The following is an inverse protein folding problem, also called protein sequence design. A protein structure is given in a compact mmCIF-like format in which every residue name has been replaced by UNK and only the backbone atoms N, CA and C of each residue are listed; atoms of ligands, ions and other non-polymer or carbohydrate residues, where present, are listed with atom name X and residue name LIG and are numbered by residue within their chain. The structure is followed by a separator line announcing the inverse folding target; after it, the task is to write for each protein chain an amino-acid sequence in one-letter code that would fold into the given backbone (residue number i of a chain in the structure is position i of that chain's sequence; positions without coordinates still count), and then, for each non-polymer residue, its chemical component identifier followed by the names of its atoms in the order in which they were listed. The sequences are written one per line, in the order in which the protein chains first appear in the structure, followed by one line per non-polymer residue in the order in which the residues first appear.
data_IF_858478840886
#
_entry.id   IF_858478840886
#
_cell.length_a   1.000
_cell.length_b   1.000
_cell.length_c   1.000
_cell.angle_alpha   90.00
_cell.angle_beta   90.00
_cell.angle_gamma   90.00
#
_symmetry.space_group_name_H-M   'P 1'
#
loop_
_entity.id
_entity.type
_entity.pdbx_description
1 polymer ?
#
# COMPACT_ATOMS: atom_id res chain seq x y z
N UNK A 1 -11.99 -4.99 -40.36
CA UNK A 1 -10.91 -6.06 -39.81
C UNK A 1 -10.55 -5.56 -38.55
N UNK A 2 -10.54 -4.81 -37.95
CA UNK A 2 -10.55 -4.71 -36.03
C UNK A 2 -11.28 -5.52 -34.92
N UNK A 3 -12.90 -4.93 -35.78
CA UNK A 3 -13.68 -5.44 -34.97
C UNK A 3 -14.13 -6.92 -35.17
N UNK A 4 -13.65 -7.84 -36.27
CA UNK A 4 -13.52 -9.19 -36.70
C UNK A 4 -12.82 -9.67 -35.10
N UNK A 5 -11.47 -9.23 -35.16
CA UNK A 5 -10.90 -10.06 -34.14
C UNK A 5 -10.88 -9.49 -32.54
N UNK A 6 -12.01 -8.77 -32.09
CA UNK A 6 -12.70 -7.85 -31.06
C UNK A 6 -13.84 -9.47 -30.43
N UNK A 7 -14.83 -9.16 -31.75
CA UNK A 7 -15.59 -10.60 -31.32
C UNK A 7 -15.25 -11.77 -31.15
N UNK A 8 -13.95 -12.20 -31.92
CA UNK A 8 -13.61 -13.04 -31.75
C UNK A 8 -12.38 -13.41 -30.26
N UNK A 9 -12.35 -12.49 -29.52
CA UNK A 9 -11.67 -12.42 -27.71
C UNK A 9 -9.75 -12.57 -28.33
N UNK A 10 -10.21 -12.25 -29.35
CA UNK A 10 -8.00 -12.53 -30.08
C UNK A 10 -7.73 -11.31 -28.98
N UNK A 11 -8.26 -10.44 -28.74
CA UNK A 11 -7.36 -9.35 -28.05
C UNK A 11 -8.09 -9.29 -26.36
N UNK A 12 -7.77 -9.43 -25.35
CA UNK A 12 -8.93 -9.08 -24.17
C UNK A 12 -8.99 -7.62 -24.22
N UNK A 13 -10.39 -6.91 -24.37
CA UNK A 13 -11.00 -5.84 -24.98
C UNK A 13 -11.56 -5.62 -23.51
N UNK A 14 -11.11 -4.51 -22.76
CA UNK A 14 -12.25 -3.91 -21.87
C UNK A 14 -13.13 -4.11 -21.87
N UNK A 15 -14.11 -4.63 -21.06
CA UNK A 15 -15.55 -4.72 -20.96
C UNK A 15 -16.37 -3.58 -21.28
N UNK A 16 -17.22 -3.74 -21.98
CA UNK A 16 -17.89 -2.29 -22.95
C UNK A 16 -18.66 -1.48 -21.39
N UNK A 17 -18.94 -1.83 -20.42
CA UNK A 17 -19.33 -1.48 -19.42
C UNK A 17 -18.71 -2.22 -17.76
N UNK A 18 -18.55 -1.08 -16.86
CA UNK A 18 -17.87 -1.64 -15.88
C UNK A 18 -18.97 -2.61 -15.08
N UNK A 19 -17.84 -3.48 -14.86
CA UNK A 19 -19.12 -4.82 -14.19
C UNK A 19 -19.40 -4.49 -12.91
N UNK A 20 -18.80 -3.52 -12.50
CA UNK A 20 -18.94 -3.03 -10.78
C UNK A 20 -18.57 -1.43 -10.86
N UNK A 21 -19.90 -0.92 -9.93
CA UNK A 21 -19.67 0.44 -9.80
C UNK A 21 -18.76 0.55 -8.56
N UNK A 22 -17.69 1.49 -9.24
CA UNK A 22 -17.04 1.65 -7.25
C UNK A 22 -17.13 3.17 -6.93
N UNK A 23 -17.60 3.28 -6.00
CA UNK A 23 -17.53 4.65 -5.60
C UNK A 23 -16.27 5.20 -5.18
N UNK A 24 -16.10 6.36 -5.98
CA UNK A 24 -14.96 6.92 -5.95
C UNK A 24 -14.83 7.65 -4.53
N UNK A 25 -15.87 8.26 -3.96
CA UNK A 25 -15.73 8.52 -2.79
C UNK A 25 -15.04 7.49 -1.50
N UNK A 26 -15.55 6.26 -1.45
CA UNK A 26 -15.09 5.51 -0.74
C UNK A 26 -13.87 5.04 -1.30
N UNK A 27 -13.24 4.81 -1.84
CA UNK A 27 -11.66 5.14 -2.62
C UNK A 27 -10.92 5.85 -2.07
N UNK A 28 -11.62 6.89 -1.82
CA UNK A 28 -10.64 8.27 -1.25
C UNK A 28 -10.91 8.51 -0.03
N UNK A 29 -12.08 7.73 1.13
CA UNK A 29 -11.41 7.08 2.41
C UNK A 29 -10.97 6.45 2.72
N UNK A 30 -10.83 5.06 2.08
CA UNK A 30 -9.49 4.16 2.05
C UNK A 30 -8.20 4.69 1.95
N UNK A 31 -8.09 5.36 0.88
CA UNK A 31 -6.81 5.84 1.13
C UNK A 31 -6.36 6.82 1.88
N UNK A 32 -7.15 7.96 2.54
CA UNK A 32 -6.60 8.15 3.61
C UNK A 32 -6.95 8.21 4.96
N UNK A 33 -7.72 6.93 4.75
CA UNK A 33 -7.99 6.12 6.15
C UNK A 33 -6.01 4.97 6.32
N UNK A 34 -5.58 4.48 5.14
CA UNK A 34 -4.61 3.77 5.34
C UNK A 34 -3.41 4.66 5.21
N UNK A 35 -3.41 6.12 4.94
CA UNK A 35 -2.44 7.15 5.10
C UNK A 35 -2.60 7.49 6.51
N UNK A 36 -2.99 7.57 6.97
CA UNK A 36 -3.31 7.79 8.74
C UNK A 36 -3.24 6.19 9.24
N UNK A 37 -3.26 5.35 8.98
CA UNK A 37 -3.49 4.17 10.24
C UNK A 37 -1.59 3.66 10.06
N UNK A 38 -1.06 3.99 8.77
CA UNK A 38 0.50 3.76 8.01
C UNK A 38 1.35 4.70 9.02
N UNK A 39 1.00 5.97 9.43
CA UNK A 39 1.42 6.60 10.17
C UNK A 39 1.07 6.11 11.69
N UNK A 40 0.12 5.55 12.22
CA UNK A 40 0.18 4.88 13.65
C UNK A 40 0.70 3.68 13.92
N UNK A 41 0.72 2.97 12.57
CA UNK A 41 1.85 1.60 13.16
C UNK A 41 3.26 1.83 12.99
N UNK A 42 3.52 3.02 12.04
CA UNK A 42 5.12 3.34 12.12
C UNK A 42 5.41 3.77 13.69
N UNK A 43 4.49 4.70 13.93
CA UNK A 43 4.42 5.29 15.56
C UNK A 43 5.02 4.01 16.27
N UNK A 44 3.98 3.37 16.34
CA UNK A 44 3.90 2.08 17.51
C UNK A 44 5.59 1.02 17.01
N UNK A 45 5.25 0.96 16.06
CA UNK A 45 7.01 0.22 16.18
C UNK A 45 8.06 0.62 16.11
N UNK A 46 8.17 2.16 16.04
CA UNK A 46 9.35 2.85 16.22
C UNK A 46 8.92 3.29 18.01
N UNK A 47 8.62 3.21 19.03
CA UNK A 47 8.08 3.35 20.11
C UNK A 47 8.19 1.78 20.80
N UNK A 48 8.38 0.09 20.22
CA UNK A 48 8.20 -0.54 20.72
C UNK A 48 9.86 -0.98 20.51
N UNK A 49 10.18 -0.47 18.98
CA UNK A 49 11.77 -0.93 18.74
C UNK A 49 12.47 0.20 19.80
N UNK A 50 12.37 1.01 20.61
CA UNK A 50 13.07 1.92 21.17
C UNK A 50 12.41 1.21 22.74
N UNK A 51 11.68 0.97 23.12
CA UNK A 51 11.11 0.12 24.10
C UNK A 51 12.17 -1.23 24.37
N UNK A 52 11.89 -1.93 23.90
CA UNK A 52 12.84 -3.21 23.89
C UNK A 52 14.01 -3.05 23.90
N UNK A 53 14.51 -1.91 22.71
CA UNK A 53 16.13 -1.42 22.87
C UNK A 53 16.72 -1.02 24.30
N UNK A 54 16.28 -0.66 24.75
CA UNK A 54 16.14 -0.19 25.81
C UNK A 54 16.29 -1.57 27.52
N UNK A 55 15.95 -2.46 27.06
CA UNK A 55 15.93 -3.47 27.54
C UNK A 55 17.19 -4.66 27.46
N UNK A 56 17.68 -4.37 26.15
CA UNK A 56 19.01 -5.18 25.82
C UNK A 56 18.51 -6.28 24.32
N UNK A 57 16.71 -5.70 24.41
CA UNK A 57 16.27 -6.83 23.40
C UNK A 57 16.64 -6.54 21.93
N UNK A 58 17.19 -6.68 20.71
CA UNK A 58 17.28 -6.58 19.31
C UNK A 58 16.40 -7.31 18.49
N UNK A 59 15.96 -6.64 17.76
CA UNK A 59 14.83 -7.27 16.78
C UNK A 59 15.71 -7.93 15.46
N UNK A 60 15.43 -9.21 15.81
CA UNK A 60 16.63 -9.76 14.65
C UNK A 60 15.07 -10.69 13.13
N UNK A 61 15.61 -11.05 12.57
CA UNK A 61 15.09 -12.06 11.68
C UNK A 61 15.05 -13.28 11.83
N UNK A 62 14.39 -14.14 11.01
CA UNK A 62 14.18 -15.72 11.31
C UNK A 62 15.40 -16.35 11.43
N UNK A 63 16.52 -15.79 10.31
CA UNK A 63 18.22 -15.86 10.65
C UNK A 63 18.53 -15.41 11.64
N UNK A 64 18.60 -14.77 12.88
CA UNK A 64 18.44 -14.19 13.67
C UNK A 64 19.20 -12.87 12.88
N UNK A 65 19.59 -12.70 12.19
CA UNK A 65 20.42 -11.30 11.51
C UNK A 65 19.69 -9.81 12.17
N UNK A 66 20.26 -9.23 12.29
CA UNK A 66 20.04 -7.64 12.74
C UNK A 66 19.06 -7.16 11.81
N UNK A 67 17.87 -6.65 11.98
CA UNK A 67 16.89 -6.09 11.30
C UNK A 67 17.12 -4.43 11.28
N UNK A 68 17.66 -4.05 10.65
CA UNK A 68 17.48 -2.49 10.39
C UNK A 68 16.22 -2.50 9.99
N UNK A 69 15.54 -2.14 10.93
CA UNK A 69 13.66 -1.46 10.87
C UNK A 69 13.73 0.12 10.60
N UNK A 70 13.73 -0.34 8.89
CA UNK A 70 14.25 1.26 8.19
C UNK A 70 12.67 1.57 7.96
N UNK A 71 12.00 2.03 9.15
CA UNK A 71 10.49 2.61 9.08
C UNK A 71 10.87 3.90 8.18
N UNK A 72 10.61 4.22 7.01
CA UNK A 72 11.30 5.52 6.46
C UNK A 72 9.73 6.00 5.84
N UNK A 73 9.18 6.90 6.38
CA UNK A 73 8.08 7.70 5.54
C UNK A 73 8.52 8.88 6.99
N UNK A 74 9.18 8.88 7.76
CA UNK A 74 9.72 10.62 7.89
C UNK A 74 11.21 11.15 8.12
N UNK A 75 11.24 11.50 6.56
CA UNK A 75 12.04 12.78 6.95
C UNK A 75 12.15 13.38 4.91
N UNK A 76 10.50 14.00 4.65
CA UNK A 76 11.01 15.36 3.99
C UNK A 76 9.51 15.74 4.09
N UNK A 77 9.58 17.30 4.63
CA UNK A 77 8.54 17.98 4.27
C UNK A 77 7.14 18.13 3.32
N UNK A 78 5.90 18.74 3.61
CA UNK A 78 4.81 18.41 3.21
C UNK A 78 4.46 17.84 1.69
N UNK A 79 4.97 16.38 1.26
CA UNK A 79 4.66 16.18 -0.39
C UNK A 79 4.32 14.96 -0.12
N UNK A 80 2.88 14.53 0.33
CA UNK A 80 2.16 13.68 0.05
C UNK A 80 2.93 12.12 -1.08
N UNK A 81 3.80 11.24 -0.03
CA UNK A 81 4.18 9.91 -0.84
C UNK A 81 2.97 9.37 -0.92
N UNK A 82 2.07 9.69 -1.51
CA UNK A 82 0.92 8.61 -1.93
C UNK A 82 1.46 7.08 -2.12
N UNK A 83 1.28 6.39 -0.82
CA UNK A 83 1.42 5.22 -0.73
C UNK A 83 0.27 4.75 -1.62
N UNK A 84 0.83 4.22 -2.94
CA UNK A 84 0.32 4.12 -4.45
C UNK A 84 -0.26 2.61 -4.43
N UNK A 85 -1.13 2.30 -3.66
CA UNK A 85 -2.58 1.39 -3.79
C UNK A 85 -2.91 1.44 -5.36
N UNK A 86 -2.04 0.73 -6.30
CA UNK A 86 -3.09 0.30 -8.00
C UNK A 86 -4.53 -0.39 -7.41
N UNK A 87 -5.52 0.23 -6.92
CA UNK A 87 -6.40 -0.55 -6.90
C UNK A 87 -6.80 -0.42 -8.19
N UNK A 88 -6.66 -1.98 -9.08
CA UNK A 88 -7.10 -2.71 -10.17
C UNK A 88 -8.56 -2.68 -9.91
N UNK A 89 -9.66 -2.06 -10.25
CA UNK A 89 -10.69 -2.33 -10.41
C UNK A 89 -11.33 -3.60 -11.95
N UNK A 90 -11.19 -4.78 -11.19
CA UNK A 90 -11.27 -5.57 -13.01
C UNK A 90 -12.77 -5.70 -13.08
#
# INVERSE_FOLDING_TARGET
LPQVLLHHGLFPTAPLQPRMAVSVDLLSFYRALFERSCDAINALASALKTHYSRRGFQVTDSEVRHIHMRYHITELAPRVKSCRTHFVVV
#
